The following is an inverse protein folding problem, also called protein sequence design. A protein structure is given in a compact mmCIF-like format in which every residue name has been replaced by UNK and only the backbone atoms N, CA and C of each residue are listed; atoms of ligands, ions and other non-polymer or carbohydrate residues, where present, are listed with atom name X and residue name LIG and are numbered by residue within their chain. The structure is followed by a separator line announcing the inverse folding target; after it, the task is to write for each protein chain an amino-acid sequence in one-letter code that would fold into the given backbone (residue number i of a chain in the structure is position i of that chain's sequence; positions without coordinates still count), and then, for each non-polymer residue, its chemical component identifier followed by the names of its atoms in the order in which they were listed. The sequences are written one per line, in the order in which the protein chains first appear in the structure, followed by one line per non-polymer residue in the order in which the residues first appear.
data_IF_739800777311
#
_entry.id   IF_739800777311
#
_cell.length_a   1.000
_cell.length_b   1.000
_cell.length_c   1.000
_cell.angle_alpha   90.00
_cell.angle_beta   90.00
_cell.angle_gamma   90.00
#
_symmetry.space_group_name_H-M   'P 1'
#
loop_
_entity.id
_entity.type
_entity.pdbx_description
1 polymer ?
#
# COMPACT_ATOMS: atom_id res chain seq x y z
N UNK A 1 -4.45 -3.21 -25.67
CA UNK A 1 -4.94 -3.40 -24.19
C UNK A 1 -5.32 -1.99 -23.53
N UNK A 2 -6.64 -2.34 -22.79
CA UNK A 2 -7.32 -1.71 -21.95
C UNK A 2 -6.84 -1.89 -20.43
N UNK A 3 -6.62 -0.54 -19.82
CA UNK A 3 -5.83 -0.57 -18.49
C UNK A 3 -6.98 0.66 -17.85
N UNK A 4 -6.51 0.39 -15.93
CA UNK A 4 -7.27 1.20 -15.67
C UNK A 4 -6.21 1.28 -14.10
N UNK A 5 -6.56 2.65 -14.00
CA UNK A 5 -5.78 2.92 -12.18
C UNK A 5 -7.10 3.25 -11.49
N UNK A 6 -7.71 1.84 -10.37
CA UNK A 6 -8.41 2.41 -9.26
C UNK A 6 -8.18 2.76 -8.34
N UNK A 7 -9.11 3.81 -7.40
CA UNK A 7 -8.88 4.09 -6.15
C UNK A 7 -9.72 4.15 -5.21
N UNK A 8 -9.79 3.67 -4.30
CA UNK A 8 -10.76 3.25 -3.35
C UNK A 8 -11.23 4.31 -2.21
N UNK A 9 -11.95 4.97 -2.20
CA UNK A 9 -12.61 6.32 -1.86
C UNK A 9 -14.18 6.30 -0.92
N UNK A 10 -14.14 5.41 -0.03
CA UNK A 10 -15.14 5.26 0.61
C UNK A 10 -15.27 6.18 1.91
N UNK A 11 -16.30 7.21 1.55
CA UNK A 11 -16.58 8.21 3.21
C UNK A 11 -15.86 9.23 2.62
N UNK A 12 -16.29 10.45 3.46
CA UNK A 12 -16.07 12.16 2.98
C UNK A 12 -14.56 12.03 3.58
N UNK A 13 -13.39 11.91 4.63
CA UNK A 13 -12.71 11.82 4.89
C UNK A 13 -12.09 11.50 3.82
N UNK A 14 -11.80 10.62 3.31
CA UNK A 14 -10.94 9.64 2.15
C UNK A 14 -11.40 10.56 0.54
N UNK A 15 -12.74 11.12 0.28
CA UNK A 15 -12.81 12.29 -0.59
C UNK A 15 -12.26 13.51 -0.34
N UNK A 16 -12.18 14.11 0.71
CA UNK A 16 -11.29 15.53 0.89
C UNK A 16 -9.60 14.88 0.92
N UNK A 17 -9.10 13.86 0.86
CA UNK A 17 -8.15 13.72 0.61
C UNK A 17 -7.63 13.39 -0.86
N UNK A 18 -9.10 12.73 -1.28
CA UNK A 18 -8.60 12.86 -2.85
C UNK A 18 -8.67 14.11 -3.79
N UNK A 19 -9.58 14.81 -3.19
CA UNK A 19 -9.38 15.91 -3.95
C UNK A 19 -8.58 16.98 -3.59
N UNK A 20 -7.70 16.90 -2.80
CA UNK A 20 -6.05 17.60 -3.10
C UNK A 20 -5.30 16.60 -3.48
N UNK A 21 -5.09 15.09 -4.07
CA UNK A 21 -4.18 14.51 -4.70
C UNK A 21 -4.81 14.17 -6.38
N UNK A 22 -6.22 14.35 -6.64
CA UNK A 22 -6.87 14.49 -7.68
C UNK A 22 -5.54 14.19 -8.87
N UNK A 23 -5.06 15.95 -9.15
CA UNK A 23 -4.35 16.17 -9.98
C UNK A 23 -3.31 14.58 -10.14
N UNK A 24 -2.50 14.47 -9.94
CA UNK A 24 -1.76 13.59 -9.51
C UNK A 24 -1.62 12.10 -9.98
N UNK A 25 -3.20 11.66 -9.69
CA UNK A 25 -3.71 10.29 -10.56
C UNK A 25 -3.93 10.76 -11.80
N UNK A 26 -4.40 11.53 -12.04
CA UNK A 26 -5.57 11.95 -13.65
C UNK A 26 -3.91 12.00 -14.17
N UNK A 27 -2.89 13.14 -14.06
CA UNK A 27 -1.47 13.18 -14.74
C UNK A 27 -1.08 11.79 -14.80
N UNK A 28 -1.03 10.55 -14.06
CA UNK A 28 -0.21 9.44 -14.05
C UNK A 28 -1.23 8.03 -14.81
N UNK A 29 -2.44 8.47 -14.48
CA UNK A 29 -3.42 7.46 -16.03
C UNK A 29 -3.21 8.44 -17.00
N UNK A 30 -3.14 9.29 -17.26
CA UNK A 30 -2.99 9.44 -18.72
C UNK A 30 -1.47 9.19 -19.28
N UNK A 31 -0.73 9.19 -18.36
CA UNK A 31 1.09 9.06 -18.79
C UNK A 31 0.93 7.75 -19.15
N UNK A 32 -0.02 6.47 -18.62
CA UNK A 32 -0.06 5.26 -18.51
C UNK A 32 -0.55 4.95 -20.01
N UNK A 33 -1.91 5.60 -20.54
CA UNK A 33 -2.53 5.28 -20.99
C UNK A 33 -3.92 4.59 -20.68
N UNK A 34 -4.20 5.04 -19.14
CA UNK A 34 -4.98 3.88 -18.27
C UNK A 34 -6.17 4.77 -17.89
N UNK A 35 -7.78 4.43 -17.84
CA UNK A 35 -8.80 4.74 -17.26
C UNK A 35 -8.60 5.32 -15.83
N UNK A 36 -9.39 6.37 -15.16
CA UNK A 36 -9.17 6.43 -13.30
C UNK A 36 -10.34 6.00 -13.47
N UNK A 37 -10.53 4.86 -12.30
CA UNK A 37 -11.66 4.42 -11.73
C UNK A 37 -11.65 4.87 -10.52
N UNK A 38 -12.74 5.12 -10.00
CA UNK A 38 -13.56 5.63 -8.79
C UNK A 38 -14.10 4.88 -8.27
N UNK A 39 -14.26 4.26 -7.20
CA UNK A 39 -15.05 3.11 -6.19
C UNK A 39 -15.17 3.76 -4.83
N UNK A 40 -16.21 4.66 -4.88
CA UNK A 40 -17.01 5.40 -3.57
C UNK A 40 -17.84 4.81 -3.04
N UNK A 41 -18.45 3.40 -3.22
CA UNK A 41 -19.39 2.88 -2.39
C UNK A 41 -18.46 1.77 -1.78
N UNK A 42 -18.97 1.26 -0.70
CA UNK A 42 -18.65 -0.22 -0.27
C UNK A 42 -18.79 -1.47 -1.59
N UNK A 43 -18.08 -2.07 -1.59
CA UNK A 43 -18.06 -3.07 -2.54
C UNK A 43 -18.71 -4.97 -2.23
N UNK A 44 -18.75 -4.68 -0.98
CA UNK A 44 -19.80 -5.18 -0.11
C UNK A 44 -20.85 -4.84 0.56
N UNK A 45 -21.98 -4.51 0.75
CA UNK A 45 -23.30 -3.77 1.56
C UNK A 45 -23.23 -4.36 2.90
N UNK A 46 -22.88 -5.81 3.31
CA UNK A 46 -22.90 -6.70 3.80
C UNK A 46 -21.92 -6.50 4.99
N UNK A 47 -20.93 -6.41 4.42
CA UNK A 47 -19.45 -6.09 5.25
C UNK A 47 -19.05 -7.81 6.00
N UNK A 48 -19.71 -8.23 4.81
CA UNK A 48 -18.97 -9.87 4.91
C UNK A 48 -17.52 -10.06 5.69
N UNK A 49 -16.63 -9.43 5.20
CA UNK A 49 -15.41 -8.62 6.19
C UNK A 49 -15.58 -7.30 5.91
N UNK A 50 -14.26 -6.86 6.99
CA UNK A 50 -13.99 -5.29 7.09
C UNK A 50 -13.91 -4.45 5.81
N UNK A 51 -13.78 -3.60 5.89
CA UNK A 51 -13.69 -2.46 4.65
C UNK A 51 -12.44 -2.31 4.00
N UNK A 52 -11.18 -2.64 4.62
CA UNK A 52 -9.98 -2.70 4.00
C UNK A 52 -10.02 -4.23 3.54
N UNK A 53 -10.61 -5.69 3.82
CA UNK A 53 -10.86 -6.68 2.38
C UNK A 53 -11.46 -6.40 1.74
N UNK A 54 -12.60 -5.13 1.32
CA UNK A 54 -13.09 -5.34 0.41
C UNK A 54 -12.43 -5.10 -1.09
N UNK A 55 -11.12 -4.76 -1.17
CA UNK A 55 -9.91 -4.68 -1.75
C UNK A 55 -9.70 -6.12 -2.85
N UNK A 56 -10.18 -7.03 -2.39
CA UNK A 56 -10.27 -8.38 -2.54
C UNK A 56 -11.00 -8.05 -3.85
N UNK A 57 -12.16 -7.27 -3.71
CA UNK A 57 -13.58 -7.42 -4.92
C UNK A 57 -13.11 -6.93 -6.14
N UNK A 58 -12.52 -5.71 -5.80
CA UNK A 58 -11.81 -4.40 -6.74
C UNK A 58 -11.58 -5.49 -8.05
N UNK A 59 -11.18 -6.57 -8.15
CA UNK A 59 -11.01 -7.48 -9.48
C UNK A 59 -12.08 -7.54 -10.11
N UNK A 60 -13.26 -7.79 -9.50
CA UNK A 60 -14.86 -8.31 -10.11
C UNK A 60 -15.47 -7.02 -10.92
N UNK A 61 -15.20 -5.66 -10.28
CA UNK A 61 -15.43 -4.48 -10.85
C UNK A 61 -14.74 -3.68 -11.50
N UNK A 62 -13.80 -4.12 -12.24
CA UNK A 62 -12.84 -4.42 -12.96
C UNK A 62 -12.69 -5.25 -14.28
N UNK A 63 -13.65 -6.13 -14.01
CA UNK A 63 -13.20 -7.49 -15.20
C UNK A 63 -13.34 -6.98 -16.66
N UNK A 64 -14.00 -5.71 -17.66
CA UNK A 64 -13.83 -5.36 -18.42
C UNK A 64 -12.31 -4.48 -18.87
N UNK A 65 -11.40 -4.44 -17.90
CA UNK A 65 -9.45 -4.32 -18.61
C UNK A 65 -8.93 -5.58 -18.36
N UNK A 66 -7.81 -5.38 -18.90
CA UNK A 66 -6.84 -6.25 -19.40
C UNK A 66 -5.86 -6.38 -17.96
N UNK A 67 -5.78 -5.04 -17.71
CA UNK A 67 -5.01 -5.26 -16.35
C UNK A 67 -5.46 -3.91 -15.52
N UNK A 68 -4.95 -3.81 -14.64
CA UNK A 68 -5.86 -2.84 -13.39
C UNK A 68 -4.58 -2.79 -12.52
N UNK A 69 -4.13 -1.19 -12.31
CA UNK A 69 -3.69 -1.01 -10.94
C UNK A 69 -4.15 -0.24 -9.62
N UNK A 70 -4.54 -0.81 -8.73
CA UNK A 70 -4.91 -0.27 -7.55
C UNK A 70 -4.10 0.95 -6.67
N UNK A 71 -3.98 1.98 -6.27
CA UNK A 71 -3.57 2.83 -5.77
C UNK A 71 -4.32 3.25 -4.74
N UNK A 72 -3.60 3.35 -2.72
CA UNK A 72 -4.07 4.09 -1.84
C UNK A 72 -4.23 5.45 -2.03
N UNK A 73 -4.93 6.59 -1.70
CA UNK A 73 -4.85 7.76 -1.44
C UNK A 73 -3.73 8.53 -1.37
N UNK A 74 -3.09 8.29 -0.20
CA UNK A 74 -2.29 8.86 0.82
C UNK A 74 -0.82 8.27 0.01
N UNK A 75 -0.46 8.13 -1.37
CA UNK A 75 0.57 8.03 -2.28
C UNK A 75 1.25 9.21 -3.23
N UNK A 76 1.92 9.30 -3.31
CA UNK A 76 2.79 10.98 -3.83
C UNK A 76 3.07 9.79 -4.82
N UNK A 77 2.83 10.26 -6.74
CA UNK A 77 3.62 9.70 -7.44
C UNK A 77 4.47 10.65 -8.02
N UNK A 78 6.15 10.12 -7.99
CA UNK A 78 6.96 11.20 -8.72
C UNK A 78 6.73 11.45 -10.40
N UNK A 79 6.92 12.56 -11.03
CA UNK A 79 6.57 12.84 -12.43
C UNK A 79 7.59 11.94 -13.12
N UNK A 80 8.77 11.24 -12.27
CA UNK A 80 9.55 10.15 -13.31
C UNK A 80 9.13 9.24 -13.36
N UNK A 81 7.70 8.62 -12.33
CA UNK A 81 7.46 7.22 -12.53
C UNK A 81 7.20 6.67 -13.97
N UNK A 82 7.69 5.44 -14.46
CA UNK A 82 7.44 5.12 -15.42
C UNK A 82 6.27 4.44 -15.17
N UNK A 83 5.50 4.00 -16.62
CA UNK A 83 4.06 3.30 -16.55
C UNK A 83 4.06 1.84 -15.49
N UNK A 84 4.16 1.75 -14.64
CA UNK A 84 3.88 0.30 -13.95
C UNK A 84 3.53 -0.55 -14.43
N UNK A 85 2.42 -1.22 -15.74
CA UNK A 85 2.09 -1.92 -16.33
C UNK A 85 2.84 -2.55 -17.18
N UNK A 86 4.21 -2.21 -17.47
CA UNK A 86 5.62 -2.58 -18.04
C UNK A 86 5.99 -3.57 -17.31
N UNK A 87 5.91 -3.40 -15.72
CA UNK A 87 6.12 -4.30 -14.87
C UNK A 87 5.96 -5.22 -14.40
N UNK A 88 4.92 -5.66 -15.10
CA UNK A 88 3.43 -7.25 -14.83
C UNK A 88 4.13 -8.26 -16.01
N UNK A 89 4.80 -9.07 -16.48
CA UNK A 89 4.72 -10.08 -17.54
C UNK A 89 3.73 -10.50 -17.70
N UNK A 90 3.77 -10.85 -19.05
CA UNK A 90 2.02 -11.74 -19.38
C UNK A 90 2.01 -12.78 -19.12
N UNK A 91 2.97 -13.97 -18.28
CA UNK A 91 2.39 -14.88 -17.60
C UNK A 91 2.12 -15.02 -16.56
N UNK A 92 2.33 -13.25 -15.80
CA UNK A 92 2.12 -12.60 -14.41
C UNK A 92 0.59 -12.40 -14.09
N UNK A 93 -0.09 -12.53 -13.07
CA UNK A 93 -1.40 -11.86 -13.00
C UNK A 93 -1.88 -11.38 -11.91
N UNK A 94 -0.74 -11.11 -11.11
CA UNK A 94 -0.74 -10.02 -9.40
C UNK A 94 0.80 -9.55 -9.25
N UNK A 95 1.05 -8.21 -9.22
CA UNK A 95 2.18 -7.82 -8.89
C UNK A 95 2.38 -6.88 -7.47
N UNK A 96 3.09 -7.13 -6.86
CA UNK A 96 3.01 -5.72 -5.64
C UNK A 96 4.41 -6.17 -5.43
N UNK A 97 4.69 -5.31 -4.51
CA UNK A 97 6.18 -4.74 -3.77
C UNK A 97 6.14 -5.44 -2.50
N UNK A 98 7.50 -6.11 -2.33
CA UNK A 98 7.32 -7.43 -1.09
C UNK A 98 8.14 -6.56 0.00
N UNK A 99 7.07 -6.89 1.07
CA UNK A 99 8.08 -5.99 2.22
C UNK A 99 9.31 -5.89 2.26
N UNK A 100 10.06 -5.12 3.13
CA UNK A 100 11.68 -5.60 2.93
C UNK A 100 12.13 -6.21 4.25
N UNK A 101 11.27 -7.22 4.46
CA UNK A 101 11.50 -8.26 5.84
C UNK A 101 13.25 -8.36 5.85
N UNK A 102 13.94 -8.75 6.66
CA UNK A 102 15.07 -9.00 7.35
C UNK A 102 16.33 -7.37 6.54
N UNK A 103 16.26 -6.75 6.26
CA UNK A 103 16.50 -5.36 5.79
C UNK A 103 17.02 -4.70 6.84
N UNK A 104 18.06 -3.83 6.89
CA UNK A 104 18.49 -3.22 8.14
C UNK A 104 17.24 -2.23 8.62
N UNK A 105 17.08 -1.43 7.41
CA UNK A 105 15.92 -0.29 7.39
C UNK A 105 14.44 -1.08 8.14
N UNK A 106 14.44 -2.14 7.81
CA UNK A 106 13.07 -2.48 8.32
C UNK A 106 13.18 -3.14 9.84
N UNK A 107 14.44 -3.63 9.75
CA UNK A 107 14.33 -4.36 11.60
C UNK A 107 15.14 -2.92 12.14
N UNK A 108 15.53 -1.78 11.91
CA UNK A 108 15.37 -0.51 12.72
C UNK A 108 13.93 -0.38 12.82
N UNK A 109 13.16 -0.11 12.19
CA UNK A 109 12.16 0.52 11.99
C UNK A 109 11.54 -0.18 12.84
N UNK A 110 11.23 -1.80 13.09
CA UNK A 110 10.62 -2.46 13.86
C UNK A 110 11.23 -3.03 15.14
N UNK A 111 12.43 -2.49 15.57
CA UNK A 111 13.41 -2.64 16.90
C UNK A 111 12.66 -3.14 17.57
N UNK A 112 11.53 -2.23 18.33
CA UNK A 112 10.58 -2.30 18.96
C UNK A 112 9.96 -3.35 19.48
N UNK A 113 9.39 -4.31 18.56
CA UNK A 113 8.50 -5.06 18.18
C UNK A 113 8.74 -6.53 17.72
N UNK A 114 9.93 -7.33 18.88
CA UNK A 114 10.83 -8.53 18.82
C UNK A 114 9.68 -9.56 18.00
N UNK A 115 8.41 -9.76 17.55
CA UNK A 115 7.79 -10.89 16.62
C UNK A 115 7.91 -10.64 15.32
N UNK A 116 7.92 -9.09 15.10
CA UNK A 116 8.09 -8.75 13.78
C UNK A 116 9.74 -9.58 13.01
N UNK A 117 10.63 -8.88 13.99
CA UNK A 117 11.59 -9.18 13.35
C UNK A 117 11.59 -10.88 13.67
N UNK A 118 11.18 -12.07 14.01
CA UNK A 118 11.14 -13.58 14.12
C UNK A 118 10.53 -13.88 13.25
N UNK A 119 9.66 -13.46 12.24
CA UNK A 119 8.68 -13.70 11.88
C UNK A 119 9.15 -13.96 10.52
N UNK A 120 9.30 -15.41 10.03
CA UNK A 120 9.47 -15.31 8.34
C UNK A 120 8.46 -15.44 7.91
N UNK A 121 8.42 -15.75 6.25
CA UNK A 121 7.58 -15.61 5.28
C UNK A 121 6.42 -16.42 5.16
N UNK A 122 7.39 -17.75 5.98
CA UNK A 122 6.42 -19.01 6.19
C UNK A 122 5.77 -18.68 7.55
N UNK A 123 6.37 -18.17 8.47
CA UNK A 123 5.58 -17.99 9.51
C UNK A 123 4.19 -17.23 9.72
N UNK A 124 4.77 -15.64 8.93
CA UNK A 124 3.77 -14.82 8.40
C UNK A 124 2.65 -15.47 8.11
N UNK A 125 2.51 -16.44 7.32
CA UNK A 125 1.68 -16.90 6.29
C UNK A 125 0.68 -17.72 7.36
N UNK A 126 1.48 -18.59 8.45
CA UNK A 126 0.89 -19.80 9.08
C UNK A 126 0.08 -19.03 10.06
N UNK A 127 0.57 -17.83 10.66
CA UNK A 127 0.03 -17.47 12.18
C UNK A 127 -1.37 -16.59 11.36
N UNK A 128 -1.38 -16.99 10.17
CA UNK A 128 -2.11 -16.41 9.30
C UNK A 128 -3.29 -17.69 8.94
N UNK A 129 -2.99 -18.62 9.64
CA UNK A 129 -3.87 -19.64 9.22
C UNK A 129 -3.95 -20.30 7.43
N UNK A 130 -2.48 -19.54 6.86
CA UNK A 130 -2.57 -20.54 5.65
C UNK A 130 -1.42 -21.38 5.38
N UNK A 131 -2.23 -22.61 4.62
CA UNK A 131 -0.46 -23.57 4.79
C UNK A 131 0.52 -23.11 4.54
N UNK A 132 1.71 -23.72 4.60
CA UNK A 132 3.17 -23.37 3.93
C UNK A 132 3.14 -24.15 2.55
N UNK A 133 3.68 -23.04 2.09
CA UNK A 133 4.14 -23.34 0.21
C UNK A 133 5.52 -23.05 0.04
N UNK A 134 6.24 -24.04 -0.87
CA UNK A 134 7.30 -23.77 -1.32
C UNK A 134 7.69 -22.58 -2.31
N UNK A 135 6.48 -21.92 -2.49
CA UNK A 135 6.56 -20.85 -4.21
C UNK A 135 6.38 -19.32 -2.82
N UNK A 136 5.95 -19.35 -1.44
CA UNK A 136 5.87 -18.15 -0.68
C UNK A 136 7.18 -17.47 -0.49
N UNK A 137 6.97 -16.09 -0.81
CA UNK A 137 8.35 -15.49 -1.40
C UNK A 137 8.34 -14.28 0.13
N UNK A 138 7.49 -13.80 0.49
CA UNK A 138 6.64 -12.46 1.65
C UNK A 138 5.73 -12.16 1.90
N UNK A 139 5.33 -11.06 2.50
CA UNK A 139 4.17 -9.93 2.93
C UNK A 139 4.36 -9.03 1.63
N UNK A 140 2.86 -8.39 1.56
CA UNK A 140 3.15 -7.24 0.95
C UNK A 140 2.40 -6.13 1.23
N UNK A 141 2.65 -4.84 1.50
CA UNK A 141 1.52 -3.69 1.51
C UNK A 141 0.35 -3.54 0.78
N UNK A 142 -0.75 -3.74 1.15
CA UNK A 142 -1.27 -3.44 0.00
C UNK A 142 -2.10 -1.96 -0.08
N UNK A 143 -1.06 -1.16 -0.52
CA UNK A 143 -1.41 0.28 -1.07
C UNK A 143 -1.09 0.30 -2.33
N UNK A 144 -0.33 -0.24 -3.07
CA UNK A 144 0.08 -0.27 -4.43
C UNK A 144 0.42 -1.73 -5.09
N UNK A 145 -0.86 -2.00 -5.57
CA UNK A 145 -0.62 -3.62 -6.58
C UNK A 145 -1.06 -3.70 -8.22
N UNK A 146 -0.94 -4.27 -8.33
CA UNK A 146 -1.27 -4.42 -10.24
C UNK A 146 -1.89 -5.86 -10.61
N UNK A 147 -2.94 -6.16 -11.33
CA UNK A 147 -3.80 -7.65 -11.65
C UNK A 147 -4.35 -7.35 -12.84
N UNK A 148 -4.16 -9.09 -13.12
CA UNK A 148 -5.42 -9.11 -14.61
C UNK A 148 -6.38 -9.68 -14.14
N UNK A 149 -7.73 -8.38 -14.18
CA UNK A 149 -9.04 -9.00 -13.54
C UNK A 149 -9.61 -10.26 -13.79
N UNK A 150 -9.35 -10.25 -15.21
CA UNK A 150 -10.29 -11.75 -15.55
C UNK A 150 -9.45 -12.84 -15.25
N UNK A 151 -8.18 -12.98 -14.93
CA UNK A 151 -7.39 -14.17 -14.30
C UNK A 151 -7.63 -14.41 -12.32
N UNK A 152 -7.85 -13.38 -11.90
CA UNK A 152 -8.00 -13.03 -10.38
C UNK A 152 -9.22 -13.20 -9.58
N UNK A 153 -10.03 -12.56 -10.31
CA UNK A 153 -11.21 -11.76 -9.75
C UNK A 153 -12.23 -12.95 -9.31
N UNK A 154 -12.58 -13.91 -9.57
CA UNK A 154 -12.92 -15.43 -8.70
C UNK A 154 -12.37 -15.51 -7.34
N UNK A 155 -11.25 -16.45 -7.80
CA UNK A 155 -10.62 -16.96 -6.77
C UNK A 155 -10.73 -15.79 -5.23
N UNK A 156 -9.94 -14.46 -5.68
CA UNK A 156 -10.15 -13.37 -4.66
C UNK A 156 -11.64 -13.01 -4.04
N UNK A 157 -12.58 -13.33 -5.01
CA UNK A 157 -13.57 -12.56 -4.20
C UNK A 157 -14.15 -13.89 -3.43
N UNK A 158 -13.75 -15.79 -3.86
CA UNK A 158 -14.32 -16.86 -3.23
C UNK A 158 -14.02 -16.52 -1.93
N UNK A 159 -12.09 -15.89 -1.87
CA UNK A 159 -11.50 -16.20 -0.33
C UNK A 159 -12.30 -14.95 0.40
N UNK A 160 -13.08 -13.59 0.23
CA UNK A 160 -13.56 -12.96 0.13
C UNK A 160 -14.83 -13.12 0.68
N UNK A 161 -15.37 -14.51 0.36
CA UNK A 161 -16.81 -14.95 1.05
C UNK A 161 -16.48 -16.60 1.37
N UNK A 162 -15.14 -16.56 2.05
CA UNK A 162 -14.58 -17.96 2.43
C UNK A 162 -15.03 -18.23 4.05
N UNK A 163 -15.05 -19.01 4.70
CA UNK A 163 -14.54 -18.83 6.35
C UNK A 163 -13.75 -18.72 6.83
N UNK A 164 -12.45 -18.61 5.89
CA UNK A 164 -10.49 -18.61 6.18
C UNK A 164 -11.11 -17.38 7.31
N UNK A 165 -10.47 -17.74 8.58
CA UNK A 165 -10.14 -16.98 9.48
C UNK A 165 -8.41 -16.35 9.59
N UNK A 166 -8.06 -15.27 9.68
CA UNK A 166 -7.03 -15.02 9.81
C UNK A 166 -6.15 -14.96 10.96
N UNK A 167 -7.37 -15.41 12.18
CA UNK A 167 -7.11 -15.32 13.53
C UNK A 167 -6.44 -14.22 13.82
N UNK A 168 -5.58 -13.72 15.14
CA UNK A 168 -5.26 -12.50 15.66
C UNK A 168 -4.45 -11.56 15.02
N UNK A 169 -3.15 -12.51 14.28
CA UNK A 169 -2.67 -11.19 13.43
C UNK A 169 -3.16 -11.07 11.87
N UNK A 170 -4.62 -11.22 11.89
CA UNK A 170 -4.86 -10.18 10.75
C UNK A 170 -4.40 -9.16 9.93
N UNK A 171 -4.27 -9.73 8.62
CA UNK A 171 -3.58 -8.38 7.78
C UNK A 171 -4.55 -8.30 6.78
N UNK A 172 -6.07 -8.62 6.92
CA UNK A 172 -6.95 -7.86 5.72
C UNK A 172 -6.49 -8.49 4.72
N UNK A 173 -6.44 -7.24 3.42
CA UNK A 173 -6.25 -8.31 2.07
C UNK A 173 -5.09 -8.32 1.52
N UNK A 174 -3.79 -8.12 2.87
CA UNK A 174 -2.35 -8.14 2.46
C UNK A 174 -2.25 -9.69 2.35
N UNK A 175 -2.30 -10.63 3.39
CA UNK A 175 -2.31 -11.69 3.06
C UNK A 175 -2.54 -12.90 2.14
N UNK A 176 -4.35 -12.59 1.95
CA UNK A 176 -4.50 -13.59 0.79
C UNK A 176 -4.55 -13.11 -0.69
N UNK A 177 -4.07 -11.53 -1.09
CA UNK A 177 -3.61 -11.32 -1.59
C UNK A 177 -2.19 -11.83 -2.22
N UNK A 178 -1.24 -12.03 -1.25
CA UNK A 178 0.01 -12.35 -1.21
C UNK A 178 -0.30 -13.78 -1.70
N UNK A 179 -0.67 -14.40 -0.69
CA UNK A 179 -0.68 -16.08 -0.24
C UNK A 179 -1.26 -16.41 -1.84
N UNK A 180 -1.92 -16.29 -2.00
CA UNK A 180 -3.15 -16.67 -3.62
C UNK A 180 -2.56 -16.60 -4.79
N UNK A 181 -1.71 -15.26 -5.05
CA UNK A 181 -1.29 -15.05 -6.31
C UNK A 181 0.46 -15.74 -6.35
N UNK A 182 0.77 -15.87 -4.68
CA UNK A 182 2.58 -16.65 -5.16
C UNK A 182 2.19 -18.29 -5.23
N UNK A 183 1.33 -18.94 -4.64
CA UNK A 183 1.30 -20.40 -4.04
C UNK A 183 0.46 -20.58 -6.03
N UNK A 184 -0.28 -20.02 -6.99
CA UNK A 184 -0.31 -20.30 -8.16
C UNK A 184 0.32 -19.68 -9.23
N UNK A 185 1.94 -19.40 -8.87
CA UNK A 185 2.81 -18.87 -9.54
C UNK A 185 2.41 -17.59 -10.23
N UNK A 186 1.30 -16.86 -10.03
CA UNK A 186 1.13 -15.53 -11.02
C UNK A 186 1.71 -14.31 -10.03
N UNK A 187 2.17 -14.15 -9.25
CA UNK A 187 3.30 -12.99 -8.45
C UNK A 187 4.28 -12.28 -9.07
N UNK A 188 4.03 -11.35 -9.32
CA UNK A 188 5.74 -10.76 -9.57
C UNK A 188 5.92 -9.99 -8.87
N UNK A 189 7.28 -9.67 -8.37
CA UNK A 189 7.72 -8.82 -7.36
C UNK A 189 7.68 -7.33 -8.12
N UNK A 190 7.07 -6.48 -7.84
CA UNK A 190 7.27 -4.97 -8.29
C UNK A 190 8.81 -4.40 -7.73
N UNK A 191 9.70 -3.48 -8.71
CA UNK A 191 10.74 -2.95 -8.34
C UNK A 191 10.49 -2.28 -6.91
N UNK A 192 10.73 -1.90 -5.71
CA UNK A 192 10.47 -1.23 -4.58
C UNK A 192 10.45 0.67 -4.34
N UNK A 193 10.57 0.49 -5.93
CA UNK A 193 10.31 2.51 -6.17
C UNK A 193 8.91 2.46 -6.44
N UNK A 194 7.99 1.44 -6.36
CA UNK A 194 6.73 1.39 -6.94
C UNK A 194 5.72 1.47 -5.11
N UNK A 195 6.75 1.44 -4.14
CA UNK A 195 5.78 1.57 -2.79
C UNK A 195 6.67 1.61 -1.78
N UNK A 196 7.03 2.74 -1.86
CA UNK A 196 8.45 3.61 -1.17
C UNK A 196 7.33 4.16 0.07
N UNK A 197 7.23 3.23 1.55
CA UNK A 197 6.95 3.70 2.55
C UNK A 197 7.70 4.93 3.08
N UNK A 198 6.84 6.04 3.47
CA UNK A 198 7.61 7.05 4.66
C UNK A 198 8.46 6.31 5.86
N UNK A 199 7.25 5.17 6.48
CA UNK A 199 7.63 4.75 8.17
C UNK A 199 8.96 4.08 7.68
N UNK A 200 9.36 3.46 6.77
CA UNK A 200 10.82 2.98 6.88
C UNK A 200 11.60 4.01 6.89
N UNK A 201 11.53 4.92 5.95
CA UNK A 201 12.55 5.88 6.11
C UNK A 201 12.69 6.54 7.01
N UNK A 202 11.58 6.83 7.65
CA UNK A 202 11.71 8.17 9.10
C UNK A 202 12.15 7.28 10.17
N UNK A 203 12.12 5.88 10.18
CA UNK A 203 12.37 5.23 11.31
C UNK A 203 13.61 3.99 11.37
N UNK A 204 13.64 3.88 9.67
CA UNK A 204 14.54 2.63 9.65
C UNK A 204 15.90 3.37 9.23
N UNK A 205 16.19 4.63 9.05
CA UNK A 205 17.46 5.24 8.53
C UNK A 205 17.66 6.80 9.78
N UNK A 206 19.09 6.64 10.03
CA UNK A 206 19.84 7.88 10.42
C UNK A 206 19.27 9.07 10.31
N UNK A 207 18.84 9.45 8.80
CA UNK A 207 18.43 10.50 8.62
C UNK A 207 17.00 11.18 8.92
N UNK A 208 16.25 9.59 8.79
CA UNK A 208 14.43 9.73 9.16
C UNK A 208 14.77 9.85 10.89
N UNK A 209 15.28 9.40 11.61
CA UNK A 209 15.50 9.50 13.67
C UNK A 209 16.00 10.65 13.54
N UNK A 210 16.62 11.91 13.17
CA UNK A 210 16.75 12.62 12.89
C UNK A 210 15.79 13.92 13.02
N UNK A 211 15.42 13.30 12.06
CA UNK A 211 13.77 14.24 11.84
C UNK A 211 12.65 14.44 12.81
N UNK A 212 12.40 13.04 13.42
CA UNK A 212 11.74 12.35 14.74
C UNK A 212 11.98 13.18 15.82
N UNK A 213 13.73 13.22 15.82
CA UNK A 213 14.12 13.73 17.26
C UNK A 213 13.95 15.49 17.18
N UNK A 214 13.61 16.00 15.81
CA UNK A 214 13.56 17.59 15.79
C UNK A 214 12.26 17.97 16.22
N UNK A 215 11.43 17.01 15.83
CA UNK A 215 9.75 16.96 16.08
C UNK A 215 9.85 17.22 17.70
N UNK A 216 10.35 16.35 18.51
CA UNK A 216 10.27 16.33 19.68
C UNK A 216 10.57 17.53 20.37
N UNK A 217 11.94 18.50 19.68
CA UNK A 217 12.21 19.78 20.43
C UNK A 217 11.36 21.15 20.35
N UNK A 218 9.57 20.46 19.71
CA UNK A 218 8.73 21.25 19.29
C UNK A 218 7.92 21.10 20.55
N UNK A 219 8.05 22.74 21.33
CA UNK A 219 7.07 22.32 22.59
C UNK A 219 5.78 21.95 22.20
N UNK A 220 5.35 21.44 23.50
CA UNK A 220 4.58 20.55 23.68
C UNK A 220 3.37 20.68 23.43
N UNK A 221 2.62 22.06 24.00
CA UNK A 221 1.44 22.64 23.55
C UNK A 221 1.40 22.89 22.56
N UNK A 222 2.12 23.75 21.20
CA UNK A 222 2.35 23.19 19.79
C UNK A 222 1.43 21.92 19.38
N UNK A 223 2.65 20.95 19.59
CA UNK A 223 2.49 19.32 19.50
C UNK A 223 1.32 19.25 19.56
N UNK A 224 0.50 19.31 21.09
CA UNK A 224 -0.60 19.19 21.18
C UNK A 224 -1.68 19.47 20.79
N UNK A 225 -1.64 20.81 20.35
CA UNK A 225 -2.69 21.53 19.60
C UNK A 225 -2.89 21.06 18.11
N UNK A 226 -1.16 20.85 17.66
CA UNK A 226 -1.60 20.13 15.94
C UNK A 226 -2.39 18.81 15.98
N UNK A 227 -1.61 18.13 16.58
CA UNK A 227 -1.81 16.41 16.81
C UNK A 227 -3.43 16.48 17.20
N UNK A 228 -4.19 17.12 18.33
CA UNK A 228 -5.82 17.08 18.30
C UNK A 228 -6.33 17.70 16.97
N UNK A 229 -6.01 18.67 16.34
CA UNK A 229 -6.62 19.15 15.15
C UNK A 229 -6.10 18.35 13.74
N UNK A 230 -5.29 17.25 13.58
CA UNK A 230 -5.04 16.73 12.66
C UNK A 230 -4.80 14.80 13.25
N UNK A 231 -5.76 14.25 13.88
CA UNK A 231 -5.22 13.15 13.73
C UNK A 231 -4.32 12.34 14.08
N UNK A 232 -3.58 13.23 15.20
CA UNK A 232 -2.01 12.57 15.64
C UNK A 232 -1.03 12.45 14.75
N UNK A 233 -1.26 12.98 13.52
CA UNK A 233 -0.35 13.60 12.28
C UNK A 233 0.82 13.79 13.09
N UNK A 234 2.19 13.59 12.56
CA UNK A 234 3.27 13.96 12.86
C UNK A 234 3.27 15.53 12.06
N UNK A 235 4.27 16.26 13.00
CA UNK A 235 4.14 18.03 12.23
C UNK A 235 5.07 17.90 11.48
N UNK A 236 4.29 18.52 10.06
CA UNK A 236 5.46 18.70 8.90
C UNK A 236 6.32 19.47 9.00
N UNK A 237 7.17 19.71 9.99
CA UNK A 237 8.36 20.74 9.77
C UNK A 237 8.85 20.67 8.29
N UNK A 238 9.61 21.99 8.20
CA UNK A 238 10.63 22.40 7.01
C UNK A 238 11.49 21.54 6.91
N UNK A 239 11.85 20.32 7.57
CA UNK A 239 12.84 19.26 7.52
C UNK A 239 12.14 18.46 6.90
N UNK A 240 11.01 18.62 7.68
CA UNK A 240 10.07 16.70 7.16
C UNK A 240 9.70 16.90 5.83
N UNK A 241 9.58 18.06 5.34
CA UNK A 241 9.26 18.46 4.01
C UNK A 241 9.84 18.38 3.39
N UNK A 242 11.30 18.59 3.20
CA UNK A 242 12.63 18.64 2.34
C UNK A 242 13.07 17.15 2.25
N UNK A 243 12.80 16.67 3.59
CA UNK A 243 13.19 15.25 3.57
C UNK A 243 12.43 14.29 2.72
N UNK A 244 11.01 14.47 3.01
CA UNK A 244 10.16 13.87 1.96
C UNK A 244 10.40 14.15 0.68
N UNK A 245 10.53 15.51 0.13
CA UNK A 245 10.56 15.63 -1.48
C UNK A 245 11.79 14.91 -2.07
N UNK A 246 13.39 15.02 -1.13
CA UNK A 246 14.49 14.02 -1.84
C UNK A 246 13.78 12.53 -2.07
N UNK A 247 13.31 11.76 -0.86
CA UNK A 247 12.25 10.37 -1.42
C UNK A 247 11.00 10.24 -2.00
N UNK A 248 10.19 11.37 -2.98
CA UNK A 248 9.71 11.58 -3.93
C UNK A 248 10.61 11.27 -5.38
N UNK A 249 11.39 12.70 -5.31
CA UNK A 249 12.47 12.82 -6.18
C UNK A 249 13.53 11.64 -6.83
N UNK A 250 13.70 11.01 -5.38
CA UNK A 250 14.60 9.30 -5.45
C UNK A 250 13.53 8.03 -6.12
N UNK A 251 12.22 8.00 -5.60
CA UNK A 251 11.45 7.01 -6.05
C UNK A 251 10.39 7.29 -6.72
N UNK A 252 9.56 6.55 -7.14
CA UNK A 252 8.37 6.35 -8.35
C UNK A 252 7.18 7.04 -7.48
N UNK A 253 6.87 5.94 -6.64
CA UNK A 253 5.63 6.21 -5.86
C UNK A 253 5.89 6.08 -3.97
N UNK A 254 5.55 7.14 -3.28
CA UNK A 254 6.18 7.26 -1.75
C UNK A 254 5.11 7.25 -1.51
N UNK A 255 4.49 6.07 -0.33
CA UNK A 255 3.58 5.56 0.03
C UNK A 255 3.34 6.57 1.70
N UNK A 256 2.51 7.41 2.19
CA UNK A 256 2.44 7.92 3.58
C UNK A 256 2.20 6.85 4.68
N UNK A 257 1.42 6.00 4.64
CA UNK A 257 1.34 4.63 5.41
C UNK A 257 1.84 5.20 6.87
N UNK A 258 0.85 5.27 7.98
CA UNK A 258 0.87 5.08 9.34
C UNK A 258 1.24 6.92 9.95
N UNK A 259 -0.18 7.62 9.70
CA UNK A 259 -0.18 8.81 9.70
C UNK A 259 0.80 9.49 9.92
N UNK A 260 1.63 9.81 8.57
CA UNK A 260 2.31 10.62 8.35
C UNK A 260 1.75 11.72 7.30
N UNK A 261 1.93 13.04 7.10
CA UNK A 261 1.71 14.17 6.52
C UNK A 261 1.96 14.24 5.36
N UNK A 262 1.37 14.23 4.54
CA UNK A 262 1.04 14.18 3.20
C UNK A 262 1.61 15.41 2.60
N UNK A 263 2.81 15.98 1.39
CA UNK A 263 3.22 16.85 0.90
C UNK A 263 2.14 17.36 0.06
N UNK A 264 1.45 17.80 -0.28
CA UNK A 264 0.85 18.55 -1.07
C UNK A 264 2.20 19.81 -2.05
N UNK A 265 1.45 19.96 -2.88
CA UNK A 265 2.73 20.80 -3.86
C UNK A 265 2.00 22.22 -3.96
#
# INVERSE_FOLDING_TARGET
MKKAICLFIVGEKYQKIFNKSKVQFERYAQKCGADLIILDKPLDETFYRPLLSQKLLIPSQTRQYDIVLFLDLDIMISEKAPSVFEYLPENKYFGAVLDPRGTEEFNRTWGHIPRILEETSEIYFTDRHFETHPLLKGSINGGVFIFRPKKVADIFKDYYFSEHNQGELNSFEETPLAYISQINEWFEALPPEFNVQVMYKIKGTNKGNQIEAEEKNIPKFIKKYFYKKNEYCMLPTKTYKNFVRNIIAENYFVHFAGNYPIIYN
#
